data_IF_404180498548
#
_entry.id   IF_404180498548
#
_cell.length_a   1.000
_cell.length_b   1.000
_cell.length_c   1.000
_cell.angle_alpha   90.00
_cell.angle_beta   90.00
_cell.angle_gamma   90.00
#
_symmetry.space_group_name_H-M   'P 1'
#
loop_
_entity.id
_entity.type
_entity.pdbx_description
1 polymer ?
#
# COMPACT_ATOMS: atom_id res chain seq x y z
N UNK A 1 -8.83 -0.60 41.97
CA UNK A 1 -8.63 0.43 41.67
C UNK A 1 -8.89 0.57 39.54
N UNK A 2 -9.35 0.49 39.48
CA UNK A 2 -9.44 -0.20 37.47
C UNK A 2 -8.77 1.16 36.99
N UNK A 3 -7.78 0.77 36.56
CA UNK A 3 -6.40 1.80 35.67
C UNK A 3 -7.57 2.02 34.40
N UNK A 4 -7.73 3.37 34.63
CA UNK A 4 -8.16 3.96 33.33
C UNK A 4 -7.69 4.05 32.08
N UNK A 5 -8.34 3.72 30.63
CA UNK A 5 -7.19 4.02 29.53
C UNK A 5 -7.08 4.93 29.15
N UNK A 6 -5.91 5.43 29.12
CA UNK A 6 -5.50 6.98 28.51
C UNK A 6 -6.46 7.19 27.59
N UNK A 7 -6.34 8.43 27.33
CA UNK A 7 -6.96 8.96 26.01
C UNK A 7 -5.92 8.71 24.68
N UNK A 8 -7.42 8.40 23.55
CA UNK A 8 -6.28 8.22 22.14
C UNK A 8 -6.91 9.46 21.73
N UNK A 9 -6.13 9.56 20.80
CA UNK A 9 -5.74 10.69 19.92
C UNK A 9 -6.29 10.41 18.28
N UNK A 10 -7.32 11.38 17.67
CA UNK A 10 -7.74 11.70 16.53
C UNK A 10 -6.38 10.91 15.78
N UNK A 11 -7.05 9.85 15.11
CA UNK A 11 -5.99 9.04 14.46
C UNK A 11 -5.90 9.63 12.59
N UNK A 12 -6.79 10.37 12.14
CA UNK A 12 -6.96 10.68 10.78
C UNK A 12 -6.10 11.65 10.59
N UNK A 13 -5.05 11.60 9.91
CA UNK A 13 -4.27 12.95 9.17
C UNK A 13 -4.33 13.28 7.54
N UNK A 14 -3.29 13.35 7.07
CA UNK A 14 -3.45 14.53 5.71
C UNK A 14 -2.35 13.28 5.05
N UNK A 15 -2.96 13.26 3.79
CA UNK A 15 -2.06 12.75 2.36
C UNK A 15 -1.77 14.00 1.58
N UNK A 16 -0.70 13.89 1.13
CA UNK A 16 -0.36 15.15 0.47
C UNK A 16 0.48 15.32 -0.54
N UNK A 17 1.44 16.13 -1.45
CA UNK A 17 1.68 16.10 -2.62
C UNK A 17 2.15 17.08 -3.62
N UNK A 18 2.30 16.80 -4.78
CA UNK A 18 2.66 17.53 -5.29
C UNK A 18 0.97 18.63 -6.06
N UNK A 19 1.08 20.15 -5.52
CA UNK A 19 0.01 20.43 -5.71
C UNK A 19 -0.64 21.03 -4.62
N UNK A 20 -0.25 20.45 -3.35
CA UNK A 20 -0.84 20.79 -1.88
C UNK A 20 -0.42 22.15 -1.56
N UNK A 21 -1.44 22.87 -0.77
CA UNK A 21 -1.55 24.13 -0.53
C UNK A 21 -0.74 24.20 1.17
N UNK A 22 0.11 24.58 0.92
CA UNK A 22 2.01 24.40 2.32
C UNK A 22 1.41 25.05 3.12
N UNK A 23 -0.07 26.24 3.35
CA UNK A 23 -0.40 27.19 4.33
C UNK A 23 -1.58 26.40 5.12
N UNK A 24 -2.40 24.96 4.36
CA UNK A 24 -2.89 24.32 4.93
C UNK A 24 -2.51 23.43 5.98
N UNK A 25 -1.49 22.49 5.53
CA UNK A 25 -0.33 22.13 6.12
C UNK A 25 0.45 22.09 7.15
N UNK A 26 0.72 23.59 7.44
CA UNK A 26 1.44 24.75 8.38
C UNK A 26 0.27 24.76 9.61
N UNK A 27 -0.84 25.60 9.26
CA UNK A 27 -1.61 25.53 10.30
C UNK A 27 -2.35 24.62 10.90
N UNK A 28 -2.65 23.13 10.43
CA UNK A 28 -2.98 22.21 10.78
C UNK A 28 -1.92 21.20 11.76
N UNK A 29 -0.78 21.44 11.13
CA UNK A 29 0.51 20.93 11.99
C UNK A 29 0.84 21.73 13.28
N UNK A 30 1.05 23.35 12.89
CA UNK A 30 1.54 24.12 14.06
C UNK A 30 0.31 24.08 15.04
N UNK A 31 -1.28 24.12 14.73
CA UNK A 31 -1.97 24.23 15.99
C UNK A 31 -1.67 22.85 16.76
N UNK A 32 -1.79 21.51 16.63
CA UNK A 32 -1.83 20.29 16.63
C UNK A 32 -0.59 19.99 17.49
N UNK A 33 0.83 20.54 17.13
CA UNK A 33 1.73 21.00 17.59
C UNK A 33 1.82 21.83 18.72
N UNK A 34 0.66 23.00 18.92
CA UNK A 34 0.71 23.56 20.12
C UNK A 34 -0.03 22.91 21.13
N UNK A 35 -1.00 22.25 20.75
CA UNK A 35 -1.36 21.49 21.85
C UNK A 35 -1.41 20.08 22.19
N UNK A 36 0.02 20.04 21.74
CA UNK A 36 0.47 18.95 22.38
C UNK A 36 0.22 17.11 22.06
N UNK A 37 -0.44 17.05 20.52
CA UNK A 37 -1.01 16.35 19.61
C UNK A 37 0.01 16.03 18.17
N UNK A 38 -0.27 14.30 18.43
CA UNK A 38 0.62 14.02 17.26
C UNK A 38 0.05 14.29 15.99
N UNK A 39 0.86 14.25 15.09
CA UNK A 39 0.03 14.71 13.36
C UNK A 39 0.23 13.24 12.81
N UNK A 40 -0.10 12.77 11.75
CA UNK A 40 -0.15 11.41 10.82
C UNK A 40 0.27 12.53 9.45
N UNK A 41 1.22 12.80 8.90
CA UNK A 41 1.36 13.06 7.29
C UNK A 41 1.94 12.35 6.57
N UNK A 42 1.89 11.69 5.29
CA UNK A 42 1.87 10.87 4.07
C UNK A 42 2.20 12.09 3.12
N UNK A 43 3.09 12.56 2.44
CA UNK A 43 3.66 12.75 1.30
C UNK A 43 4.17 12.19 0.49
N UNK A 44 3.88 12.15 -0.99
CA UNK A 44 3.71 11.37 -2.04
C UNK A 44 4.69 11.79 -3.25
N UNK A 45 6.15 11.14 -3.44
CA UNK A 45 6.91 12.08 -4.59
C UNK A 45 7.27 13.31 -4.13
N UNK A 46 6.96 14.49 -3.03
CA UNK A 46 7.09 15.45 -2.78
C UNK A 46 7.87 15.94 -1.50
N UNK A 47 8.89 15.58 -1.02
CA UNK A 47 9.70 15.76 -0.08
C UNK A 47 9.73 17.32 0.76
N UNK A 48 9.69 18.02 -0.18
CA UNK A 48 9.45 19.58 0.67
C UNK A 48 8.60 19.85 1.72
N UNK A 49 7.47 19.56 1.66
CA UNK A 49 6.56 19.55 3.07
C UNK A 49 6.70 18.19 3.87
N UNK A 50 7.54 17.45 3.53
CA UNK A 50 8.04 16.69 4.65
C UNK A 50 9.12 17.74 5.49
N UNK A 51 9.79 18.34 5.00
CA UNK A 51 10.81 19.28 5.47
C UNK A 51 10.13 20.98 6.01
N UNK A 52 9.22 20.76 5.95
CA UNK A 52 8.60 21.50 6.44
C UNK A 52 7.35 21.05 7.40
N UNK A 53 6.88 20.42 7.72
CA UNK A 53 6.75 19.34 8.26
C UNK A 53 7.40 19.04 10.12
N UNK A 54 8.97 18.43 9.58
CA UNK A 54 10.09 18.27 10.02
C UNK A 54 10.63 19.84 10.81
N UNK A 55 10.53 21.00 10.13
CA UNK A 55 10.74 21.72 10.95
C UNK A 55 10.12 22.64 11.99
N UNK A 56 8.72 22.38 11.22
CA UNK A 56 7.58 23.23 12.18
C UNK A 56 7.74 22.44 13.92
N UNK A 57 7.77 20.99 13.50
CA UNK A 57 7.92 19.94 14.58
C UNK A 57 8.97 19.66 15.23
N UNK A 58 10.29 20.62 14.93
CA UNK A 58 11.44 20.03 15.79
C UNK A 58 11.74 20.60 16.93
N UNK A 59 11.66 21.30 17.95
CA UNK A 59 11.07 22.03 19.41
C UNK A 59 10.22 20.86 20.00
N UNK A 60 9.42 20.28 19.47
CA UNK A 60 8.01 19.65 20.01
C UNK A 60 8.53 18.42 20.31
N UNK A 61 8.67 17.79 21.74
CA UNK A 61 8.62 16.32 22.06
C UNK A 61 7.68 15.73 21.42
N UNK A 62 6.73 15.40 20.23
CA UNK A 62 6.19 14.72 20.15
C UNK A 62 6.50 13.75 19.05
N UNK A 63 5.81 12.49 19.40
CA UNK A 63 5.91 11.66 18.18
C UNK A 63 5.07 12.02 16.87
N UNK A 64 5.05 12.97 16.30
CA UNK A 64 4.57 13.14 14.79
C UNK A 64 5.15 11.82 13.81
N UNK A 65 4.08 11.27 13.14
CA UNK A 65 4.59 10.51 12.04
C UNK A 65 4.78 10.98 10.35
N UNK A 66 5.65 10.73 10.22
CA UNK A 66 5.92 11.30 8.89
C UNK A 66 6.11 10.05 7.85
N UNK A 67 5.52 10.17 6.53
CA UNK A 67 6.18 9.18 5.86
C UNK A 67 6.10 9.86 4.53
N UNK A 68 7.36 9.45 4.23
CA UNK A 68 7.68 9.93 2.66
C UNK A 68 7.52 8.56 1.43
N UNK A 69 6.34 8.77 0.60
CA UNK A 69 5.86 7.52 -0.25
C UNK A 69 6.71 7.70 -1.33
N UNK A 70 7.64 6.59 -2.06
CA UNK A 70 8.24 6.90 -3.36
C UNK A 70 6.78 5.81 -3.92
N UNK A 71 6.38 6.06 -5.36
CA UNK A 71 5.71 5.12 -6.05
C UNK A 71 6.19 3.86 -6.21
N UNK A 72 5.55 3.20 -6.80
CA UNK A 72 6.04 1.87 -7.25
C UNK A 72 6.83 2.13 -9.30
N UNK A 73 6.47 2.80 -9.74
CA UNK A 73 7.21 3.22 -10.85
C UNK A 73 8.87 4.29 -10.15
N UNK A 74 8.91 4.50 -9.31
CA UNK A 74 10.05 5.36 -9.17
C UNK A 74 10.97 4.46 -8.54
N UNK A 75 10.42 3.77 -8.03
CA UNK A 75 11.36 2.37 -6.97
C UNK A 75 11.46 1.27 -7.74
N UNK A 76 11.11 0.40 -8.37
CA UNK A 76 11.27 -0.23 -9.66
C UNK A 76 9.72 -0.79 -10.74
N UNK A 77 9.33 0.60 -11.44
CA UNK A 77 8.40 -0.10 -12.26
C UNK A 77 9.06 -0.90 -13.27
N UNK A 78 10.29 -0.75 -13.65
CA UNK A 78 10.65 -2.07 -14.47
C UNK A 78 10.71 -3.26 -13.79
N UNK A 79 11.42 -3.36 -12.83
CA UNK A 79 12.13 -4.24 -11.61
C UNK A 79 10.38 -5.21 -11.45
N UNK A 80 9.40 -4.56 -11.23
CA UNK A 80 8.20 -5.17 -11.30
C UNK A 80 7.32 -4.77 -11.92
N UNK A 81 7.20 -5.86 -13.40
CA UNK A 81 6.46 -5.87 -14.02
C UNK A 81 5.35 -6.95 -13.53
N UNK A 82 4.22 -6.63 -12.68
CA UNK A 82 3.18 -6.58 -11.88
C UNK A 82 2.38 -7.71 -12.70
N UNK A 83 2.59 -7.00 -14.05
CA UNK A 83 1.39 -7.17 -14.80
C UNK A 83 2.29 -9.09 -15.96
N UNK A 84 3.49 -9.19 -14.96
CA UNK A 84 3.97 -10.85 -15.69
C UNK A 84 3.81 -11.56 -15.13
N UNK A 85 3.18 -12.61 -15.64
CA UNK A 85 2.60 -14.20 -14.39
C UNK A 85 3.53 -14.92 -13.91
N UNK A 86 4.69 -14.90 -14.49
CA UNK A 86 6.04 -15.45 -14.30
C UNK A 86 6.60 -14.91 -13.47
N UNK A 87 6.83 -13.72 -13.19
CA UNK A 87 7.57 -12.99 -12.47
C UNK A 87 8.01 -13.76 -11.59
N UNK A 88 7.47 -14.24 -10.64
CA UNK A 88 7.28 -14.71 -9.26
C UNK A 88 8.67 -15.62 -9.60
N UNK A 89 8.25 -16.84 -10.13
CA UNK A 89 8.53 -18.32 -10.99
C UNK A 89 10.18 -18.13 -10.92
N UNK A 90 10.48 -16.94 -11.76
CA UNK A 90 11.78 -16.90 -12.36
C UNK A 90 12.27 -16.15 -11.34
N UNK A 91 12.19 -15.15 -10.27
CA UNK A 91 12.65 -14.88 -9.23
C UNK A 91 12.59 -15.74 -7.61
N UNK A 92 12.12 -16.83 -7.72
CA UNK A 92 12.34 -17.57 -6.73
C UNK A 92 13.74 -17.53 -6.43
N UNK A 93 14.16 -17.25 -5.13
CA UNK A 93 15.50 -17.73 -4.63
C UNK A 93 16.57 -16.28 -5.16
N UNK A 94 15.89 -15.58 -6.19
CA UNK A 94 16.45 -14.00 -6.03
C UNK A 94 16.12 -12.74 -5.06
N UNK A 95 15.07 -13.41 -3.92
CA UNK A 95 14.34 -12.50 -2.94
C UNK A 95 15.27 -11.20 -2.70
N UNK A 96 16.51 -11.43 -2.21
CA UNK A 96 17.48 -10.65 -1.52
C UNK A 96 18.20 -9.69 -2.51
N UNK A 97 18.63 -10.29 -4.13
CA UNK A 97 19.45 -9.93 -5.25
C UNK A 97 18.40 -8.58 -5.54
N UNK A 98 17.04 -8.76 -5.81
CA UNK A 98 16.03 -8.23 -5.96
C UNK A 98 15.46 -7.04 -4.84
N UNK A 99 15.02 -7.48 -3.86
CA UNK A 99 15.27 -6.04 -2.51
C UNK A 99 16.67 -5.23 -3.25
N UNK A 100 18.00 -5.61 -3.31
CA UNK A 100 19.27 -5.01 -3.14
C UNK A 100 19.20 -3.98 -4.26
N UNK A 101 18.51 -4.43 -5.51
CA UNK A 101 18.32 -3.79 -6.56
C UNK A 101 17.20 -2.60 -6.28
N UNK A 102 16.06 -2.85 -5.52
CA UNK A 102 14.92 -1.93 -5.44
C UNK A 102 15.21 -0.64 -4.31
N UNK A 103 16.54 -1.11 -3.07
CA UNK A 103 16.71 -0.59 -2.34
C UNK A 103 17.84 0.09 -2.47
N UNK A 104 18.87 -0.10 -3.41
CA UNK A 104 19.85 1.01 -4.21
C UNK A 104 19.11 2.28 -5.54
N UNK A 105 18.06 1.79 -5.96
CA UNK A 105 17.05 2.68 -6.40
C UNK A 105 16.34 3.46 -5.80
N UNK A 106 16.15 3.42 -4.62
CA UNK A 106 15.08 3.81 -4.06
C UNK A 106 15.96 5.18 -3.19
N UNK A 107 17.15 4.50 -2.82
CA UNK A 107 17.96 5.32 -2.18
C UNK A 107 18.93 6.08 -2.95
N UNK A 108 18.89 5.89 -4.24
CA UNK A 108 19.34 7.02 -5.68
C UNK A 108 17.86 8.17 -5.73
N UNK A 109 17.17 7.85 -5.34
CA UNK A 109 15.92 8.76 -5.74
C UNK A 109 15.96 9.72 -4.66
N UNK A 110 16.46 9.26 -3.11
CA UNK A 110 16.13 10.39 -2.15
C UNK A 110 16.70 11.29 -2.44
N UNK A 111 16.14 12.48 -1.74
CA UNK A 111 17.23 13.73 -1.57
C UNK A 111 18.32 13.50 -0.24
N UNK A 112 19.23 14.25 -0.62
CA UNK A 112 20.54 14.39 -0.10
C UNK A 112 20.57 14.62 1.54
N UNK A 113 19.53 15.16 1.57
CA UNK A 113 18.97 15.46 2.89
C UNK A 113 18.27 14.86 3.97
N UNK A 114 17.35 13.66 3.65
CA UNK A 114 16.37 13.02 4.43
C UNK A 114 16.60 12.62 5.27
N UNK A 115 15.89 12.89 6.55
CA UNK A 115 15.54 12.38 7.44
C UNK A 115 15.29 10.62 8.10
N UNK A 116 16.22 10.20 7.95
CA UNK A 116 15.77 8.65 7.59
C UNK A 116 15.43 8.52 9.74
N UNK A 117 15.99 9.07 10.28
CA UNK A 117 15.32 8.57 11.99
C UNK A 117 14.02 9.29 12.02
N UNK A 118 13.55 10.40 11.41
CA UNK A 118 12.09 10.69 11.64
C UNK A 118 11.28 10.17 10.59
N UNK A 119 11.35 10.61 9.52
CA UNK A 119 10.48 10.15 8.32
C UNK A 119 10.80 8.44 8.03
N UNK A 120 9.31 7.98 7.82
CA UNK A 120 9.13 6.70 7.37
C UNK A 120 9.41 6.49 5.96
N UNK A 121 10.04 6.05 5.10
CA UNK A 121 10.08 5.67 3.98
C UNK A 121 9.53 4.91 3.28
N UNK A 122 8.41 4.61 2.62
CA UNK A 122 7.38 3.77 2.09
C UNK A 122 7.70 3.51 0.52
N UNK A 123 8.24 2.35 0.83
CA UNK A 123 8.99 1.46 -0.90
C UNK A 123 7.18 1.04 -1.28
N UNK A 124 7.55 0.96 -2.73
CA UNK A 124 6.28 0.36 -3.70
C UNK A 124 5.22 0.72 -3.49
N UNK A 125 4.19 1.81 -3.00
CA UNK A 125 3.58 2.21 -2.66
C UNK A 125 2.59 2.32 -4.20
N UNK A 126 1.32 1.72 -3.80
CA UNK A 126 0.48 1.47 -4.87
C UNK A 126 0.64 -0.12 -5.25
N UNK A 127 1.33 -0.96 -4.65
CA UNK A 127 1.36 -2.31 -5.19
C UNK A 127 -0.08 -3.11 -5.83
N UNK A 128 0.25 -3.82 -6.57
CA UNK A 128 -0.75 -4.58 -7.74
C UNK A 128 -2.27 -4.92 -7.10
N UNK A 129 -3.14 -4.51 -7.61
CA UNK A 129 -3.92 -5.48 -7.20
C UNK A 129 -3.75 -6.98 -7.56
N UNK A 130 -4.47 -7.87 -6.74
CA UNK A 130 -4.13 -9.94 -7.00
C UNK A 130 -3.32 -10.08 -7.38
N UNK A 131 -3.11 -10.70 -6.23
CA UNK A 131 -1.09 -11.88 -5.30
C UNK A 131 -1.82 -13.49 -5.54
N UNK A 132 -1.67 -14.16 -6.34
CA UNK A 132 -1.90 -15.66 -5.92
C UNK A 132 -1.08 -15.95 -4.86
N UNK A 133 -1.55 -16.82 -4.07
CA UNK A 133 -0.55 -17.47 -2.83
C UNK A 133 1.24 -17.70 -2.28
N UNK A 134 1.45 -18.12 -3.22
CA UNK A 134 2.94 -18.41 -3.73
C UNK A 134 3.25 -16.70 -3.72
N UNK A 135 2.85 -15.67 -4.78
CA UNK A 135 3.36 -14.64 -4.56
C UNK A 135 3.64 -14.18 -2.94
N UNK A 136 2.27 -13.99 -2.59
CA UNK A 136 2.54 -13.71 -1.15
C UNK A 136 3.39 -13.95 -0.14
N UNK A 137 3.97 -15.63 -0.31
CA UNK A 137 5.32 -16.04 0.17
C UNK A 137 6.58 -15.34 -0.15
N UNK A 138 6.56 -15.40 -1.65
CA UNK A 138 8.38 -14.42 -1.96
C UNK A 138 8.26 -13.03 -1.92
N UNK A 139 6.45 -12.43 -1.66
CA UNK A 139 6.73 -10.68 -1.23
C UNK A 139 7.44 -10.89 0.45
N UNK A 140 6.79 -11.77 0.93
CA UNK A 140 7.00 -11.92 2.20
C UNK A 140 8.69 -11.98 2.69
N UNK A 141 9.52 -12.52 1.87
CA UNK A 141 10.52 -12.87 2.19
C UNK A 141 11.26 -11.76 1.42
N UNK A 142 11.02 -11.35 0.07
CA UNK A 142 11.51 -10.16 -0.02
C UNK A 142 11.37 -8.61 0.65
N UNK A 143 10.25 -8.95 1.65
CA UNK A 143 10.06 -8.03 2.43
C UNK A 143 10.70 -7.66 3.63
N UNK A 144 11.33 -8.76 3.92
CA UNK A 144 12.60 -9.43 5.43
C UNK A 144 13.56 -8.83 4.82
N UNK A 145 13.90 -8.76 3.27
CA UNK A 145 15.57 -8.72 2.91
C UNK A 145 15.42 -7.22 2.78
N UNK A 146 14.27 -6.00 2.04
CA UNK A 146 14.70 -4.74 2.98
C UNK A 146 14.49 -4.43 3.80
N UNK A 147 13.70 -4.92 4.84
CA UNK A 147 13.57 -4.79 6.32
C UNK A 147 15.28 -4.74 6.76
N UNK A 148 16.01 -5.89 6.55
CA UNK A 148 17.26 -6.46 6.56
C UNK A 148 17.94 -4.65 6.13
N UNK A 149 18.18 -4.37 5.31
CA UNK A 149 19.02 -3.68 4.21
C UNK A 149 18.78 -1.86 4.70
N UNK A 150 17.03 -1.97 5.23
CA UNK A 150 16.60 -0.54 5.79
C UNK A 150 17.28 -0.31 7.38
N UNK A 151 17.47 -1.61 8.16
CA UNK A 151 17.57 -1.58 9.78
C UNK A 151 19.07 -1.29 9.43
N UNK A 152 19.79 -2.00 8.83
CA UNK A 152 21.71 -1.65 8.45
C UNK A 152 22.11 -0.64 7.93
N UNK A 153 20.93 0.05 7.55
CA UNK A 153 21.50 1.61 6.72
C UNK A 153 20.57 2.51 8.29
N UNK A 154 19.78 2.29 8.86
CA UNK A 154 19.22 2.97 9.69
C UNK A 154 17.75 3.81 9.49
N UNK A 155 17.53 3.32 8.73
CA UNK A 155 16.15 3.49 7.77
C UNK A 155 14.66 3.20 8.75
N UNK A 156 13.64 3.84 8.92
CA UNK A 156 12.05 3.67 9.28
C UNK A 156 11.91 3.42 7.61
N UNK A 157 11.43 2.33 7.62
CA UNK A 157 11.27 1.73 6.37
C UNK A 157 9.03 1.12 6.35
N UNK A 158 8.60 1.50 5.72
CA UNK A 158 7.42 0.79 5.51
C UNK A 158 7.10 0.21 4.49
N UNK A 159 6.20 -0.42 4.43
CA UNK A 159 6.30 -1.66 3.26
C UNK A 159 5.09 -2.03 2.51
N UNK A 160 5.19 -1.90 1.18
CA UNK A 160 4.34 -2.03 0.05
C UNK A 160 3.16 -1.06 -0.08
N UNK A 161 2.80 -0.43 0.73
CA UNK A 161 1.52 0.57 0.56
C UNK A 161 0.16 0.18 -0.37
N UNK A 162 0.08 -0.85 -0.08
CA UNK A 162 -1.04 -1.71 -0.46
C UNK A 162 -2.07 -1.54 -0.94
N UNK A 163 -2.59 -1.61 -2.17
CA UNK A 163 -3.66 -0.80 -2.70
C UNK A 163 -5.01 -1.29 -1.52
N UNK A 164 -6.41 -0.75 -1.90
CA UNK A 164 -7.80 -1.03 -1.32
C UNK A 164 -7.91 -2.70 -1.64
N UNK A 165 -7.97 -3.78 -0.84
CA UNK A 165 -8.37 -5.08 -1.40
C UNK A 165 -7.47 -6.03 -1.15
N UNK A 166 -6.35 -5.37 -0.80
CA UNK A 166 -5.08 -6.61 -1.35
C UNK A 166 -3.80 -5.95 0.02
N UNK A 167 -3.15 -7.01 0.23
CA UNK A 167 -3.66 -8.59 -0.11
C UNK A 167 -4.77 -9.57 0.15
N UNK A 168 -5.09 -10.44 -0.13
CA UNK A 168 -6.60 -10.90 0.71
C UNK A 168 -5.96 -11.48 1.92
N UNK A 169 -7.02 -11.29 2.62
CA UNK A 169 -6.81 -11.91 4.58
C UNK A 169 -6.06 -13.32 3.97
N UNK A 170 -6.04 -13.73 3.54
CA UNK A 170 -5.36 -15.19 3.55
C UNK A 170 -3.60 -15.37 3.34
N UNK A 171 -3.37 -14.19 2.35
CA UNK A 171 -1.68 -13.84 2.04
C UNK A 171 -1.35 -13.75 3.19
N UNK A 172 -1.74 -13.20 3.89
CA UNK A 172 -1.03 -12.96 5.45
C UNK A 172 -0.52 -14.30 6.40
N UNK A 173 -1.02 -15.22 6.17
CA UNK A 173 -0.82 -16.14 6.74
C UNK A 173 -0.19 -17.27 5.98
N UNK A 174 0.54 -17.09 4.74
CA UNK A 174 1.44 -17.23 4.45
C UNK A 174 2.91 -17.33 4.63
N UNK A 175 4.05 -18.56 5.12
CA UNK A 175 5.42 -18.63 6.06
C UNK A 175 6.57 -17.08 5.95
N UNK A 176 6.22 -16.66 4.18
CA UNK A 176 7.02 -15.69 4.49
C UNK A 176 6.17 -14.19 4.73
N UNK A 177 4.71 -14.09 4.57
CA UNK A 177 4.51 -12.58 4.71
C UNK A 177 4.06 -12.99 6.63
N UNK A 178 4.35 -14.44 7.33
CA UNK A 178 4.62 -14.65 8.54
C UNK A 178 6.07 -14.29 9.02
N UNK A 179 6.95 -14.42 8.39
CA UNK A 179 8.27 -13.87 8.90
C UNK A 179 8.53 -12.22 8.37
N UNK A 180 7.95 -11.78 7.62
CA UNK A 180 7.67 -10.23 7.61
C UNK A 180 6.98 -9.93 8.74
N UNK A 181 6.14 -10.31 9.19
CA UNK A 181 4.96 -9.98 10.19
C UNK A 181 5.71 -10.09 11.35
N UNK A 182 6.90 -11.35 11.68
CA UNK A 182 7.74 -11.45 12.67
C UNK A 182 8.90 -10.22 13.04
N UNK A 183 9.34 -9.63 11.75
CA UNK A 183 10.50 -8.83 11.71
C UNK A 183 9.90 -7.62 11.78
N UNK A 184 8.55 -7.46 11.91
CA UNK A 184 8.09 -5.69 12.04
C UNK A 184 7.98 -5.44 13.60
N UNK A 185 7.77 -6.72 13.60
CA UNK A 185 6.96 -6.88 15.58
C UNK A 185 8.05 -6.69 16.20
N UNK A 186 9.39 -7.33 15.88
CA UNK A 186 10.64 -7.32 16.45
C UNK A 186 11.11 -5.75 16.35
N UNK A 187 10.84 -5.02 15.86
CA UNK A 187 11.64 -3.52 15.58
C UNK A 187 10.40 -2.20 14.78
N UNK A 188 9.27 -2.32 16.35
CA UNK A 188 8.29 -1.37 15.47
C UNK A 188 8.07 0.05 15.30
N UNK A 189 9.34 0.39 15.85
CA UNK A 189 10.04 1.71 15.75
C UNK A 189 11.07 1.97 14.22
N UNK A 190 11.08 1.18 13.48
CA UNK A 190 11.87 1.35 12.32
C UNK A 190 11.09 0.41 11.84
N UNK A 191 10.25 -0.68 11.85
CA UNK A 191 9.57 -1.49 10.52
C UNK A 191 7.76 -1.03 10.38
N UNK A 192 7.23 -1.30 9.22
CA UNK A 192 6.21 -0.97 9.62
C UNK A 192 5.26 -1.53 8.14
N UNK A 193 3.88 -1.77 8.31
CA UNK A 193 3.26 -2.22 6.94
C UNK A 193 2.71 -1.56 6.58
N UNK A 194 2.27 -0.94 5.71
CA UNK A 194 1.84 -0.17 4.89
C UNK A 194 0.49 -0.36 3.77
N UNK A 195 -0.53 0.67 4.19
CA UNK A 195 -2.38 -0.06 3.69
C UNK A 195 -2.41 1.23 3.35
N UNK A 196 -3.75 1.07 1.88
CA UNK A 196 -4.38 2.31 1.55
C UNK A 196 -5.93 1.36 2.11
N UNK A 197 -6.84 2.04 2.06
CA UNK A 197 -8.08 1.67 2.62
C UNK A 197 -8.87 2.71 2.44
N UNK A 198 -9.97 2.27 1.28
CA UNK A 198 -11.36 3.20 0.84
C UNK A 198 -12.41 2.31 1.16
N UNK A 199 -13.52 3.38 1.14
CA UNK A 199 -14.70 2.20 1.40
C UNK A 199 -15.14 2.30 -0.13
N UNK A 200 -14.79 2.72 -0.30
CA UNK A 200 -15.43 2.74 -2.44
C UNK A 200 -16.56 2.98 -2.37
N UNK A 201 -17.06 3.89 -1.68
CA UNK A 201 -18.34 4.89 -1.45
C UNK A 201 -18.92 6.06 -0.75
N UNK A 202 -19.05 7.22 -1.40
CA UNK A 202 -18.72 8.38 -0.44
C UNK A 202 -20.32 8.04 0.68
N UNK A 203 -21.15 7.52 0.72
CA UNK A 203 -22.17 7.43 1.51
C UNK A 203 -21.75 6.65 3.14
N UNK A 204 -20.75 6.44 3.43
CA UNK A 204 -19.88 5.43 4.32
C UNK A 204 -18.28 5.18 4.87
N UNK A 205 -17.85 5.64 5.85
CA UNK A 205 -16.69 4.83 5.81
C UNK A 205 -16.20 3.93 7.12
N UNK A 206 -17.84 3.12 6.84
CA UNK A 206 -17.95 1.47 7.95
C UNK A 206 -16.70 0.68 7.49
N UNK A 207 -16.21 -0.11 8.15
CA UNK A 207 -15.78 -1.33 8.04
C UNK A 207 -16.56 -2.04 7.51
N UNK A 208 -18.09 -2.59 7.72
CA UNK A 208 -18.84 -3.44 7.58
C UNK A 208 -19.61 -3.28 6.14
N UNK A 209 -19.31 -1.93 5.54
CA UNK A 209 -19.78 -1.76 4.62
C UNK A 209 -19.34 -2.92 3.66
N UNK A 210 -20.28 -2.99 2.33
CA UNK A 210 -19.98 -4.15 1.70
C UNK A 210 -19.14 -4.03 1.01
N UNK A 211 -18.34 -4.93 0.43
CA UNK A 211 -17.12 -4.25 -0.41
C UNK A 211 -16.22 -3.03 0.25
N UNK A 212 -16.55 -2.32 1.24
CA UNK A 212 -15.49 -1.50 2.16
C UNK A 212 -13.79 -2.51 2.14
N UNK A 213 -12.64 -1.78 2.34
CA UNK A 213 -11.42 -1.85 2.63
C UNK A 213 -11.21 -1.06 3.64
N UNK A 214 -11.98 -0.63 4.45
CA UNK A 214 -11.89 -0.02 5.77
C UNK A 214 -11.71 -0.68 6.97
N UNK A 215 -11.02 -1.03 7.51
CA UNK A 215 -9.91 -1.47 8.64
C UNK A 215 -9.78 -3.23 8.64
N UNK A 216 -9.03 -3.43 6.79
CA UNK A 216 -8.53 -4.47 6.60
C UNK A 216 -7.49 -5.02 7.02
N UNK A 217 -6.46 -3.66 7.77
CA UNK A 217 -5.24 -3.90 8.47
C UNK A 217 -5.67 -5.16 9.88
N UNK A 218 -7.14 -5.11 10.15
CA UNK A 218 -7.37 -6.37 11.54
C UNK A 218 -7.12 -7.68 10.32
N UNK A 219 -6.88 -8.22 9.65
CA UNK A 219 -6.42 -9.26 8.86
C UNK A 219 -5.10 -9.69 9.42
N UNK A 220 -4.42 -8.39 9.68
CA UNK A 220 -2.94 -8.59 9.70
C UNK A 220 -2.36 -9.00 10.95
N UNK A 221 -3.47 -8.45 11.65
CA UNK A 221 -3.40 -8.21 12.91
C UNK A 221 -3.87 -9.71 13.46
N UNK A 222 -4.80 -10.24 13.08
CA UNK A 222 -5.63 -11.41 13.37
C UNK A 222 -4.41 -12.73 12.96
N UNK A 223 -3.66 -12.98 11.67
CA UNK A 223 -2.65 -13.16 11.35
C UNK A 223 -1.46 -13.74 12.33
N UNK A 224 -1.01 -12.14 12.84
CA UNK A 224 -0.19 -12.32 13.96
C UNK A 224 -0.60 -12.65 15.17
N UNK A 225 -1.75 -12.58 15.59
CA UNK A 225 -2.09 -13.07 16.53
C UNK A 225 -2.67 -14.68 16.71
N UNK A 226 -2.78 -15.18 15.69
CA UNK A 226 -2.71 -16.75 15.23
C UNK A 226 -1.43 -17.32 15.40
N UNK A 227 -0.53 -16.43 15.44
CA UNK A 227 0.69 -17.12 15.01
C UNK A 227 1.78 -16.44 16.73
N UNK A 228 0.84 -16.24 17.64
CA UNK A 228 1.41 -15.36 18.51
C UNK A 228 2.55 -14.27 18.44
N UNK A 229 2.52 -13.73 17.08
CA UNK A 229 3.26 -12.24 17.05
C UNK A 229 2.26 -11.34 17.59
N UNK A 230 3.84 -10.49 18.39
CA UNK A 230 3.31 -8.70 18.49
C UNK A 230 2.70 -8.31 17.35
N UNK A 231 1.95 -7.13 17.75
CA UNK A 231 1.14 -6.49 16.77
C UNK A 231 2.41 -5.57 15.80
N UNK A 232 2.16 -6.22 14.83
CA UNK A 232 3.01 -5.11 14.06
C UNK A 232 2.84 -3.33 13.90
N UNK A 233 3.88 -2.33 13.56
CA UNK A 233 3.38 -1.26 13.33
C UNK A 233 2.74 -1.21 11.85
N UNK A 234 1.43 0.05 11.64
CA UNK A 234 0.41 0.00 10.78
C UNK A 234 0.15 1.12 10.41
N UNK A 235 0.92 1.67 9.06
CA UNK A 235 0.36 3.18 8.77
C UNK A 235 -0.89 2.96 7.34
N UNK A 236 -1.54 3.54 8.03
CA UNK A 236 -2.47 3.60 6.49
C UNK A 236 -2.46 4.68 5.72
N UNK A 237 -1.26 4.51 4.65
CA UNK A 237 -0.85 6.03 4.42
C UNK A 237 -1.94 6.56 3.09
N UNK A 238 -3.02 5.75 2.51
CA UNK A 238 -4.19 6.64 1.84
C UNK A 238 -5.01 6.55 2.51
N UNK A 239 -6.17 6.75 2.72
CA UNK A 239 -7.82 6.21 3.56
C UNK A 239 -9.04 7.32 3.48
N UNK A 240 -10.36 7.11 2.94
CA UNK A 240 -11.14 7.63 2.55
C UNK A 240 -11.76 6.99 2.28
N UNK A 241 -13.27 7.48 1.26
CA UNK A 241 -14.25 7.08 0.79
C UNK A 241 -13.99 6.20 -0.79
N UNK A 242 -14.66 7.12 -1.89
CA UNK A 242 -14.11 6.78 -3.30
C UNK A 242 -12.55 7.73 -3.59
N UNK A 243 -12.22 7.25 -4.53
CA UNK A 243 -11.04 7.70 -4.46
C UNK A 243 -11.45 9.41 -6.14
N UNK A 244 -12.44 9.06 -6.12
CA UNK A 244 -12.82 10.22 -6.92
C UNK A 244 -14.03 11.44 -5.93
N UNK A 245 -14.43 11.32 -4.90
CA UNK A 245 -15.26 12.08 -4.24
C UNK A 245 -15.04 11.53 -2.82
N UNK A 246 -15.22 12.76 -2.30
CA UNK A 246 -15.63 13.07 -0.79
C UNK A 246 -17.16 13.41 -1.09
N UNK A 247 -17.53 12.74 0.52
CA UNK A 247 -18.56 13.73 0.72
C UNK A 247 -18.92 15.26 0.83
N UNK A 248 -19.84 15.88 1.56
CA UNK A 248 -19.77 17.53 1.79
C UNK A 248 -19.18 17.32 3.59
N UNK A 249 -18.68 18.61 3.67
CA UNK A 249 -17.72 18.41 5.09
C UNK A 249 -18.78 17.86 6.34
N UNK A 250 -19.41 18.40 6.08
CA UNK A 250 -20.35 17.66 7.65
C UNK A 250 -20.62 16.40 7.31
N UNK A 251 -21.28 15.63 6.47
CA UNK A 251 -21.23 14.19 6.34
C UNK A 251 -20.00 13.98 6.53
N UNK A 252 -19.31 14.31 5.84
CA UNK A 252 -17.40 13.38 6.03
C UNK A 252 -17.36 13.79 7.54
N UNK A 253 -17.37 14.81 8.19
CA UNK A 253 -16.75 14.67 9.50
C UNK A 253 -17.32 13.60 10.64
N UNK A 254 -18.98 13.67 10.72
CA UNK A 254 -19.35 12.36 11.02
C UNK A 254 -18.83 11.13 10.71
N UNK A 255 -18.46 10.94 9.59
CA UNK A 255 -18.02 9.81 9.14
C UNK A 255 -16.81 9.74 9.84
N UNK A 256 -15.93 10.53 9.29
CA UNK A 256 -14.15 10.53 10.30
C UNK A 256 -14.48 10.10 11.95
N UNK A 257 -15.44 11.18 12.88
CA UNK A 257 -15.63 10.82 13.72
C UNK A 257 -15.98 9.09 14.41
N UNK A 258 -16.58 8.34 13.38
CA UNK A 258 -17.38 7.36 13.84
C UNK A 258 -15.92 6.25 13.12
N UNK A 259 -15.49 6.80 11.92
CA UNK A 259 -14.29 5.75 11.46
C UNK A 259 -13.43 5.82 13.12
N UNK A 260 -12.82 6.87 13.58
CA UNK A 260 -12.28 6.54 14.30
C UNK A 260 -12.47 6.47 16.07
N UNK A 261 -13.38 6.85 16.46
CA UNK A 261 -14.46 6.32 17.33
C UNK A 261 -14.77 4.60 17.29
N UNK A 262 -14.68 3.82 16.02
CA UNK A 262 -15.44 2.76 16.41
C UNK A 262 -14.25 1.73 16.03
N UNK A 263 -13.05 2.35 15.36
CA UNK A 263 -12.01 1.58 14.66
C UNK A 263 -10.79 2.07 14.93
N UNK A 264 -10.30 3.30 14.29
CA UNK A 264 -8.25 3.18 14.68
C UNK A 264 -8.58 3.87 16.21
N UNK A 265 -9.07 4.34 16.91
CA UNK A 265 -8.60 5.20 17.88
C UNK A 265 -8.61 3.65 19.19
N UNK A 266 -8.78 2.49 18.45
CA UNK A 266 -8.85 1.01 19.66
C UNK A 266 -7.33 0.16 19.12
N UNK A 267 -6.80 1.31 18.28
CA UNK A 267 -5.47 -0.11 17.71
C UNK A 267 -4.53 0.63 18.06
N UNK A 268 -3.45 0.47 19.19
CA UNK A 268 -2.63 1.31 19.44
C UNK A 268 -1.31 0.63 17.66
N UNK A 269 -1.72 -0.52 17.72
CA UNK A 269 -0.85 -0.96 16.56
C UNK A 269 -0.68 0.14 15.34
N UNK A 270 -1.87 0.83 14.93
CA UNK A 270 -2.26 1.82 13.91
C UNK A 270 -1.78 3.19 14.62
N UNK A 271 -0.76 3.93 13.51
CA UNK A 271 0.24 5.13 13.67
C UNK A 271 -1.06 5.81 13.21
N UNK A 272 -1.46 6.13 12.38
CA UNK A 272 -2.47 6.98 11.55
C UNK A 272 -3.10 6.50 10.47
N UNK A 273 -3.70 7.21 10.16
CA UNK A 273 -4.71 7.01 8.42
C UNK A 273 -4.87 8.83 7.47
N UNK A 274 -3.96 8.11 6.35
CA UNK A 274 -3.99 9.92 5.89
C UNK A 274 -5.04 9.79 4.42
N UNK A 275 -6.12 11.38 5.02
CA UNK A 275 -7.18 11.04 4.17
C UNK A 275 -6.33 11.87 2.86
N UNK A 276 -7.05 11.02 1.49
CA UNK A 276 -6.91 11.07 0.36
C UNK A 276 -7.91 11.87 -0.38
N UNK A 277 -7.20 13.32 -1.30
CA UNK A 277 -5.55 13.53 -0.85
C UNK A 277 -5.47 14.74 -1.59
N UNK A 278 -4.45 15.36 -0.57
CA UNK A 278 -4.24 17.47 -1.00
C UNK A 278 -3.27 17.43 -2.02
N UNK A 279 -3.31 16.21 -2.86
CA UNK A 279 -2.04 16.55 -3.96
C UNK A 279 -2.95 16.80 -4.81
N UNK A 280 -3.54 17.79 -5.80
CA UNK A 280 -3.64 18.34 -6.68
C UNK A 280 -3.42 18.09 -8.15
N UNK A 281 -2.39 17.77 -7.96
CA UNK A 281 -1.52 17.09 -9.68
C UNK A 281 -1.87 15.33 -9.35
N UNK A 282 -2.40 14.91 -8.46
CA UNK A 282 -2.30 13.34 -8.56
C UNK A 282 -4.11 12.96 -8.52
N UNK A 283 -5.02 14.44 -8.06
CA UNK A 283 -6.16 13.61 -8.17
C UNK A 283 -7.62 15.06 -8.08
N UNK A 284 -8.58 15.54 -8.63
CA UNK A 284 -9.29 16.12 -8.87
C UNK A 284 -9.95 16.27 -7.50
N UNK A 285 -9.83 15.04 -6.88
CA UNK A 285 -10.68 15.36 -5.23
C UNK A 285 -9.85 16.15 -4.08
N UNK A 286 -9.16 16.69 -4.92
CA UNK A 286 -7.69 17.42 -3.81
C UNK A 286 -8.55 18.52 -3.06
N UNK A 287 -9.09 19.29 -4.16
CA UNK A 287 -9.83 20.02 -3.77
C UNK A 287 -11.25 20.38 -2.36
N UNK A 288 -11.79 18.98 -2.91
CA UNK A 288 -12.85 18.49 -1.86
C UNK A 288 -12.67 18.16 -0.67
N UNK A 289 -11.00 17.40 -0.48
CA UNK A 289 -10.08 16.91 0.29
C UNK A 289 -9.50 18.26 1.36
N UNK A 290 -9.50 18.92 0.25
CA UNK A 290 -8.88 20.51 1.17
C UNK A 290 -10.01 20.99 1.99
N UNK A 291 -11.06 21.09 1.95
CA UNK A 291 -12.22 21.49 2.78
C UNK A 291 -12.47 20.29 4.00
N UNK A 292 -12.00 19.19 4.18
CA UNK A 292 -12.10 18.36 5.56
C UNK A 292 -10.91 18.93 6.43
N UNK A 293 -9.68 19.40 5.62
CA UNK A 293 -8.79 19.87 6.84
C UNK A 293 -8.87 20.63 7.50
N UNK A 294 -9.69 21.54 7.87
CA UNK A 294 -10.23 22.39 9.21
C UNK A 294 -11.30 21.54 9.94
N UNK A 295 -12.45 20.64 9.36
CA UNK A 295 -12.90 19.42 9.87
C UNK A 295 -11.89 18.52 10.67
N UNK A 296 -11.20 17.76 10.16
CA UNK A 296 -9.71 16.98 10.93
C UNK A 296 -9.41 17.60 11.75
N UNK A 297 -8.74 19.25 11.70
CA UNK A 297 -8.45 20.00 12.67
C UNK A 297 -9.09 19.99 13.76
N UNK A 298 -10.38 20.23 13.90
CA UNK A 298 -11.34 20.50 15.02
C UNK A 298 -11.60 18.87 15.74
N UNK A 299 -11.96 18.23 14.40
CA UNK A 299 -11.78 16.55 15.49
C UNK A 299 -10.42 16.36 16.21
N UNK A 300 -9.06 16.60 16.12
CA UNK A 300 -8.07 16.42 16.52
C UNK A 300 -8.51 17.08 17.95
N UNK A 301 -8.59 18.57 17.99
CA UNK A 301 -8.42 19.52 18.56
C UNK A 301 -9.46 19.21 19.90
N UNK A 302 -10.81 18.90 19.44
CA UNK A 302 -11.85 19.27 20.49
C UNK A 302 -12.37 17.55 21.03
N UNK A 303 -11.90 16.35 20.11
CA UNK A 303 -12.65 15.33 20.63
C UNK A 303 -11.48 14.18 21.52
N UNK A 304 -11.63 13.79 22.46
CA UNK A 304 -10.99 12.72 22.74
C UNK A 304 -11.44 11.77 23.08
N UNK A 305 -10.64 10.75 22.14
CA UNK A 305 -11.49 9.17 22.11
C UNK A 305 -11.01 8.46 23.54
N UNK A 306 -12.09 7.93 24.13
CA UNK A 306 -11.58 6.73 25.15
C UNK A 306 -12.34 5.40 24.59
N UNK A 307 -11.62 4.62 24.20
CA UNK A 307 -11.80 2.92 23.76
C UNK A 307 -12.64 2.24 25.09
N UNK A 308 -13.66 1.62 25.02
CA UNK A 308 -13.91 0.98 25.81
C UNK A 308 -13.18 -0.36 26.24
N UNK A 309 -12.59 -0.74 27.27
CA UNK A 309 -11.64 -1.98 27.49
C UNK A 309 -12.63 -3.03 26.80
N UNK A 310 -13.72 -3.09 27.17
CA UNK A 310 -14.51 -4.12 26.26
C UNK A 310 -14.66 -4.59 24.85
N UNK A 311 -14.20 -3.20 23.90
CA UNK A 311 -13.87 -3.09 22.57
C UNK A 311 -12.17 -3.23 21.79
N UNK A 312 -11.76 -3.88 23.16
CA UNK A 312 -9.71 -3.79 22.93
C UNK A 312 -10.19 -4.67 21.85
N UNK A 313 -9.37 -5.20 21.17
CA UNK A 313 -9.10 -6.07 19.58
C UNK A 313 -8.43 -7.08 20.23
N UNK A 314 -8.66 -8.16 19.68
CA UNK A 314 -8.93 -9.80 20.35
C UNK A 314 -7.09 -9.72 20.53
N UNK A 315 -6.56 -9.55 20.21
CA UNK A 315 -5.10 -9.70 20.59
C UNK A 315 -4.63 -9.08 21.40
N UNK A 316 -4.94 -7.79 22.42
CA UNK A 316 -4.73 -6.86 22.98
C UNK A 316 -5.06 -7.95 24.50
N UNK A 317 -5.78 -9.28 24.99
CA UNK A 317 -5.73 -9.73 25.85
C UNK A 317 -5.21 -10.96 25.44
N UNK A 318 -4.20 -11.54 24.25
CA UNK A 318 -2.98 -12.66 24.04
C UNK A 318 -1.64 -11.84 24.49
N UNK A 319 -1.75 -10.72 24.39
CA UNK A 319 -0.53 -10.50 24.86
C UNK A 319 -0.68 -9.27 26.00
N UNK A 320 0.75 -9.84 27.12
CA UNK A 320 0.57 -9.00 28.02
C UNK A 320 1.10 -7.31 27.41
N UNK A 321 0.60 -6.66 28.08
CA UNK A 321 1.06 -5.27 28.09
C UNK A 321 2.57 -4.75 28.49
N UNK A 322 3.58 -5.46 27.27
CA UNK A 322 4.53 -5.39 27.40
C UNK A 322 5.05 -4.02 26.84
N UNK A 323 5.54 -3.12 27.61
CA UNK A 323 5.83 -2.05 26.99
C UNK A 323 6.11 -1.64 25.56
N UNK A 324 4.87 -1.59 25.17
CA UNK A 324 4.43 -0.82 23.82
C UNK A 324 3.89 0.78 24.47
N UNK A 325 5.09 1.61 24.82
CA UNK A 325 5.16 2.20 25.20
C UNK A 325 4.17 2.85 24.07
N UNK A 326 3.36 3.42 24.58
CA UNK A 326 2.04 4.54 23.62
C UNK A 326 3.03 5.55 22.90
N UNK A 327 3.75 5.26 22.10
CA UNK A 327 4.10 6.25 21.11
C UNK A 327 3.69 7.51 21.66
N UNK A 328 2.14 7.75 21.68
CA UNK A 328 1.50 8.74 22.05
C UNK A 328 1.06 8.88 23.38
N UNK A 329 1.13 8.04 24.34
CA UNK A 329 1.24 8.71 25.62
C UNK A 329 2.46 10.12 25.97
N UNK A 330 1.75 10.53 27.02
CA UNK A 330 2.78 11.62 27.01
C UNK A 330 3.59 11.62 27.91
N UNK A 331 5.03 11.67 27.49
CA UNK A 331 6.07 11.57 28.62
C UNK A 331 7.03 10.03 27.87
N UNK A 332 7.25 9.38 27.01
CA UNK A 332 7.62 8.59 26.82
C UNK A 332 9.18 9.05 26.36
N UNK A 333 10.19 8.84 26.72
CA UNK A 333 11.70 8.99 26.54
C UNK A 333 12.44 7.48 26.02
N UNK A 334 12.38 7.63 24.71
CA UNK A 334 12.97 6.62 24.16
C UNK A 334 14.32 6.19 24.54
N UNK A 335 14.90 5.34 25.18
CA UNK A 335 16.39 4.80 25.47
C UNK A 335 16.25 4.26 24.19
N UNK A 336 17.42 4.54 23.77
CA UNK A 336 18.04 3.73 22.61
C UNK A 336 18.96 2.18 23.27
N UNK A 337 18.67 1.04 22.82
CA UNK A 337 18.93 0.27 23.20
C UNK A 337 20.50 -0.04 22.57
N UNK A 338 21.51 0.11 23.68
CA UNK A 338 22.81 -0.65 22.98
C UNK A 338 22.58 -2.42 22.38
N UNK A 339 23.28 -1.93 21.29
CA UNK A 339 23.14 -3.12 19.97
C UNK A 339 24.64 -3.86 21.14
N UNK A 340 23.94 -5.13 21.43
CA UNK A 340 24.98 -6.37 21.13
C UNK A 340 25.28 -6.67 20.11
N UNK A 341 26.73 -7.16 19.59
CA UNK A 341 27.18 -8.34 18.17
C UNK A 341 26.82 -9.42 18.83
N UNK A 342 25.69 -10.25 17.92
CA UNK A 342 25.46 -11.76 18.12
C UNK A 342 25.99 -12.19 16.75
N UNK A 343 26.88 -13.13 16.90
CA UNK A 343 27.07 -14.21 16.15
C UNK A 343 27.65 -14.42 14.66
N UNK A 344 28.12 -14.99 13.95
CA UNK A 344 28.53 -15.12 12.91
C UNK A 344 27.96 -15.85 11.71
N UNK A 345 26.91 -14.82 10.93
CA UNK A 345 25.84 -15.52 9.82
C UNK A 345 26.50 -16.44 9.14
N UNK A 346 26.34 -17.92 8.64
CA UNK A 346 26.93 -18.88 7.61
C UNK A 346 26.75 -18.32 6.41
N UNK A 347 26.37 -17.85 5.92
CA UNK A 347 26.27 -16.80 4.64
C UNK A 347 27.26 -15.93 4.35
N UNK A 348 27.89 -15.41 4.94
CA UNK A 348 29.05 -14.23 4.55
C UNK A 348 29.97 -15.24 3.44
N UNK A 349 29.83 -15.20 2.52
CA UNK A 349 30.83 -15.09 0.99
C UNK A 349 30.91 -13.92 0.96
N UNK A 350 32.25 -13.18 1.52
CA UNK A 350 33.35 -12.54 1.20
C UNK A 350 34.34 -13.26 0.39
N UNK A 351 33.72 -13.45 -1.13
CA UNK A 351 35.23 -14.04 -1.83
C UNK A 351 35.28 -12.70 -3.24
N UNK A 352 36.40 -12.52 -3.79
CA UNK A 352 36.80 -11.28 -4.49
C UNK A 352 36.19 -11.20 -5.80
N UNK A 353 35.78 -10.05 -6.12
CA UNK A 353 35.55 -9.93 -7.63
C UNK A 353 35.43 -10.78 -8.23
N UNK A 354 34.35 -11.55 -8.45
CA UNK A 354 33.80 -12.38 -9.84
C UNK A 354 32.96 -11.26 -10.70
N UNK A 355 33.36 -10.17 -11.49
CA UNK A 355 32.54 -9.56 -12.14
C UNK A 355 31.41 -10.89 -12.67
N UNK A 356 30.29 -10.79 -12.68
CA UNK A 356 28.74 -11.62 -12.86
C UNK A 356 28.78 -10.28 -14.46
N UNK A 357 29.22 -11.26 -15.24
CA UNK A 357 28.59 -10.28 -16.94
C UNK A 357 27.37 -11.23 -17.25
N UNK A 358 26.16 -10.14 -16.97
CA UNK A 358 25.20 -10.67 -16.97
C UNK A 358 24.92 -9.69 -17.93
N UNK A 359 24.20 -10.41 -19.26
CA UNK A 359 23.68 -10.15 -20.52
C UNK A 359 23.27 -8.97 -20.52
N UNK A 360 24.13 -7.82 -21.25
CA UNK A 360 23.43 -6.22 -21.39
C UNK A 360 22.64 -6.44 -22.48
N UNK A 361 21.36 -6.59 -22.58
CA UNK A 361 20.26 -6.09 -23.36
C UNK A 361 19.30 -6.54 -22.73
N UNK A 362 18.54 -5.64 -21.86
CA UNK A 362 16.96 -5.55 -22.15
C UNK A 362 16.64 -4.18 -22.52
N UNK A 363 15.83 -4.06 -23.69
CA UNK A 363 16.03 -3.57 -24.95
C UNK A 363 14.33 -2.30 -24.09
N UNK A 364 14.76 -1.52 -23.50
CA UNK A 364 14.65 -0.38 -23.10
C UNK A 364 13.70 0.81 -23.32
N UNK A 365 12.43 0.38 -24.70
CA UNK A 365 12.13 0.48 -25.87
C UNK A 365 10.39 0.29 -25.61
N UNK A 366 10.24 -0.78 -25.16
CA UNK A 366 8.96 -1.14 -25.68
C UNK A 366 7.71 0.43 -24.53
N UNK A 367 7.48 1.15 -25.06
CA UNK A 367 6.32 2.24 -25.33
C UNK A 367 4.86 1.40 -25.28
N UNK A 368 4.20 1.87 -24.47
CA UNK A 368 2.92 0.98 -24.57
C UNK A 368 1.80 0.68 -26.08
N UNK A 369 2.11 0.26 -26.77
CA UNK A 369 1.28 -0.11 -28.14
C UNK A 369 0.23 -0.82 -27.73
N UNK A 370 -0.62 0.38 -28.17
CA UNK A 370 -2.31 0.23 -28.63
C UNK A 370 -2.20 -0.77 -29.29
N UNK A 371 -3.38 -2.34 -29.05
CA UNK A 371 -3.51 -2.94 -29.80
C UNK A 371 -3.58 -2.41 -31.19
N UNK A 372 -2.87 -3.02 -32.00
CA UNK A 372 -2.70 -2.85 -33.49
C UNK A 372 -4.03 -3.55 -34.13
N UNK A 373 -4.20 -4.50 -33.74
CA UNK A 373 -5.64 -5.89 -33.58
C UNK A 373 -7.02 -6.04 -32.78
N UNK A 374 -7.30 -4.86 -31.81
CA UNK A 374 -9.03 -4.86 -31.10
C UNK A 374 -9.87 -5.89 -31.56
N UNK A 375 -10.36 -6.14 -33.15
CA UNK A 375 -10.90 -7.33 -33.53
C UNK A 375 -10.55 -8.37 -33.01
N UNK A 376 -9.36 -8.54 -33.34
CA UNK A 376 -8.61 -9.84 -33.25
C UNK A 376 -8.50 -10.79 -32.11
N UNK A 377 -8.03 -9.75 -31.00
CA UNK A 377 -8.34 -10.02 -29.33
C UNK A 377 -9.40 -10.62 -29.37
N UNK A 378 -10.77 -9.74 -29.57
CA UNK A 378 -12.18 -9.87 -28.72
C UNK A 378 -12.75 -11.27 -29.71
N UNK A 379 -12.00 -11.40 -30.69
CA UNK A 379 -12.46 -12.96 -31.12
C UNK A 379 -11.94 -14.08 -30.23
N UNK A 380 -10.68 -13.80 -30.11
CA UNK A 380 -9.89 -15.23 -29.23
C UNK A 380 -10.28 -15.00 -27.86
N UNK A 381 -10.76 -13.77 -27.34
CA UNK A 381 -11.28 -13.75 -26.11
C UNK A 381 -12.49 -14.62 -26.19
N UNK A 382 -13.28 -14.00 -26.89
CA UNK A 382 -15.25 -14.80 -26.96
C UNK A 382 -14.31 -16.52 -27.59
N UNK A 383 -13.96 -16.90 -28.55
CA UNK A 383 -13.12 -18.65 -28.56
C UNK A 383 -12.67 -19.31 -26.97
N UNK A 384 -11.86 -18.31 -26.36
CA UNK A 384 -11.41 -19.21 -25.13
C UNK A 384 -12.04 -19.16 -23.98
N UNK A 385 -12.99 -17.92 -23.78
CA UNK A 385 -13.75 -17.94 -22.88
C UNK A 385 -15.19 -18.19 -22.94
N UNK A 386 -15.58 -18.91 -21.91
CA UNK A 386 -17.29 -19.14 -21.61
C UNK A 386 -18.20 -17.54 -21.16
N UNK A 387 -19.24 -17.22 -21.23
CA UNK A 387 -20.11 -16.42 -20.76
C UNK A 387 -20.21 -16.10 -19.27
N UNK A 388 -20.11 -17.18 -18.78
CA UNK A 388 -19.62 -16.63 -17.26
C UNK A 388 -18.56 -15.98 -16.86
N UNK A 389 -17.59 -17.15 -17.64
CA UNK A 389 -16.17 -16.36 -17.08
C UNK A 389 -15.37 -15.18 -17.93
N UNK A 390 -16.53 -14.76 -18.90
CA UNK A 390 -16.48 -12.95 -19.92
C UNK A 390 -17.21 -12.06 -18.73
N UNK A 391 -18.50 -12.78 -17.57
CA UNK A 391 -18.74 -12.02 -16.64
C UNK A 391 -17.40 -11.36 -15.47
N UNK A 392 -16.72 -12.79 -15.25
CA UNK A 392 -15.70 -12.73 -14.43
C UNK A 392 -14.90 -11.53 -14.21
N UNK A 393 -14.47 -11.81 -15.48
CA UNK A 393 -13.29 -11.07 -16.48
C UNK A 393 -13.53 -9.23 -16.49
N UNK A 394 -15.09 -9.04 -16.54
CA UNK A 394 -15.84 -7.75 -16.81
C UNK A 394 -15.39 -7.17 -15.37
N UNK A 395 -15.99 -7.92 -14.07
CA UNK A 395 -16.05 -7.90 -12.81
C UNK A 395 -14.69 -7.75 -12.28
N UNK A 396 -13.60 -8.28 -12.32
CA UNK A 396 -12.47 -8.04 -12.39
C UNK A 396 -11.37 -6.98 -13.05
N UNK A 397 -12.24 -6.32 -13.89
CA UNK A 397 -11.77 -5.36 -14.53
C UNK A 397 -12.49 -4.06 -14.18
N UNK A 398 -13.04 -3.86 -13.39
CA UNK A 398 -14.48 -3.14 -12.77
C UNK A 398 -15.16 -2.31 -13.81
N UNK A 399 -15.99 -3.23 -14.74
CA UNK A 399 -16.58 -3.16 -15.63
C UNK A 399 -18.18 -4.09 -15.68
N UNK A 400 -19.33 -3.26 -15.66
CA UNK A 400 -20.78 -4.37 -15.63
C UNK A 400 -20.46 -5.03 -17.21
N UNK A 401 -20.85 -6.49 -16.56
CA UNK A 401 -21.00 -6.86 -17.93
C UNK A 401 -22.52 -6.63 -18.65
N UNK A 402 -23.30 -6.43 -17.86
CA UNK A 402 -25.02 -6.41 -18.36
C UNK A 402 -24.67 -4.92 -18.94
N UNK A 403 -24.03 -4.12 -18.98
CA UNK A 403 -24.19 -2.68 -19.25
C UNK A 403 -23.23 -2.40 -20.58
N UNK A 404 -22.76 -3.68 -20.85
CA UNK A 404 -21.68 -3.54 -21.92
C UNK A 404 -22.45 -3.98 -23.03
N UNK A 405 -22.16 -3.19 -24.57
CA UNK A 405 -22.93 -3.25 -25.56
C UNK A 405 -22.63 -4.53 -26.22
N UNK A 406 -24.20 -4.73 -26.36
CA UNK A 406 -24.66 -6.50 -27.45
C UNK A 406 -24.87 -7.22 -26.86
N UNK A 407 -25.67 -8.40 -27.30
CA UNK A 407 -26.52 -8.88 -26.88
C UNK A 407 -26.35 -10.35 -26.43
N UNK A 408 -25.13 -11.08 -27.33
CA UNK A 408 -24.55 -12.21 -27.26
C UNK A 408 -22.98 -12.06 -26.91
N UNK A 409 -22.41 -13.35 -26.46
CA UNK A 409 -21.16 -13.65 -25.78
C UNK A 409 -19.96 -12.63 -26.82
N UNK A 410 -19.67 -12.82 -27.95
CA UNK A 410 -19.44 -11.95 -29.09
C UNK A 410 -19.38 -10.94 -28.98
N UNK A 411 -20.63 -10.11 -29.00
CA UNK A 411 -20.84 -8.48 -28.88
C UNK A 411 -20.24 -7.90 -27.66
N UNK A 412 -20.33 -8.81 -26.91
CA UNK A 412 -19.58 -8.37 -25.05
C UNK A 412 -18.18 -8.25 -25.05
N UNK A 413 -17.95 -9.47 -25.77
CA UNK A 413 -16.21 -9.29 -25.74
C UNK A 413 -15.79 -8.47 -26.95
N UNK A 414 -15.83 -8.23 -27.84
CA UNK A 414 -16.08 -6.90 -28.35
C UNK A 414 -16.58 -5.03 -27.57
N UNK A 415 -17.52 -5.24 -27.17
CA UNK A 415 -18.09 -3.86 -26.33
C UNK A 415 -16.25 -4.13 -25.48
N UNK A 416 -16.10 -5.27 -24.52
CA UNK A 416 -15.24 -5.28 -23.36
C UNK A 416 -13.58 -4.45 -23.66
N UNK A 417 -13.34 -5.12 -25.10
CA UNK A 417 -12.12 -4.78 -25.77
C UNK A 417 -12.31 -3.23 -26.23
N UNK A 418 -13.11 -3.11 -26.65
CA UNK A 418 -13.34 -1.32 -27.21
C UNK A 418 -13.11 -0.40 -26.65
N UNK A 419 -13.98 -0.72 -25.46
CA UNK A 419 -14.21 0.10 -23.28
C UNK A 419 -12.62 0.10 -22.89
N UNK A 420 -12.09 -0.95 -23.07
CA UNK A 420 -10.73 -0.94 -22.18
C UNK A 420 -9.62 -0.24 -23.49
N UNK A 421 -9.89 -0.38 -24.94
CA UNK A 421 -8.86 0.69 -25.26
C UNK A 421 -9.19 1.80 -25.38
N UNK A 422 -9.92 2.47 -24.79
CA UNK A 422 -10.61 3.55 -25.15
C UNK A 422 -10.37 4.45 -23.86
N UNK A 423 -10.15 3.30 -22.85
CA UNK A 423 -9.82 3.94 -21.75
C UNK A 423 -8.40 4.11 -21.26
N UNK A 424 -7.65 3.56 -22.53
CA UNK A 424 -5.83 3.27 -22.16
C UNK A 424 -6.18 2.08 -20.98
N UNK A 425 -6.71 1.29 -21.00
CA UNK A 425 -6.54 -0.14 -19.99
C UNK A 425 -6.25 -1.23 -20.67
N UNK A 426 -5.72 -1.11 -21.39
CA UNK A 426 -5.43 -2.56 -22.74
C UNK A 426 -4.51 -3.75 -21.80
N UNK A 427 -3.39 -2.98 -21.33
CA UNK A 427 -3.01 -3.41 -20.09
C UNK A 427 -3.33 -4.38 -19.51
N UNK A 428 -4.34 -3.94 -18.33
CA UNK A 428 -5.13 -4.44 -17.53
C UNK A 428 -5.97 -5.72 -18.60
N UNK A 429 -6.51 -5.57 -19.07
CA UNK A 429 -7.26 -6.63 -19.67
C UNK A 429 -5.81 -7.69 -20.15
N UNK A 430 -4.99 -7.73 -21.41
CA UNK A 430 -4.23 -8.41 -21.33
C UNK A 430 -3.46 -9.36 -20.54
N UNK A 431 -3.38 -8.83 -19.15
CA UNK A 431 -2.58 -9.08 -18.14
C UNK A 431 -3.66 -10.10 -17.36
N UNK A 432 -4.86 -9.63 -17.13
CA UNK A 432 -5.80 -10.90 -16.73
C UNK A 432 -5.78 -12.09 -17.45
N UNK A 433 -6.00 -11.51 -19.32
CA UNK A 433 -5.85 -12.81 -20.43
C UNK A 433 -5.25 -13.83 -20.04
N UNK A 434 -3.80 -13.13 -19.73
CA UNK A 434 -2.44 -14.07 -19.94
C UNK A 434 -2.52 -15.01 -18.38
N UNK A 435 -2.82 -14.06 -17.44
CA UNK A 435 -2.88 -15.47 -16.40
C UNK A 435 -3.93 -16.55 -16.63
N UNK A 436 -5.34 -16.19 -16.62
CA UNK A 436 -6.50 -17.20 -17.15
C UNK A 436 -6.07 -18.35 -18.35
N UNK A 437 -5.20 -17.96 -19.28
CA UNK A 437 -5.07 -18.51 -20.20
C UNK A 437 -3.87 -18.07 -20.42
N UNK A 438 -2.63 -18.92 -20.17
CA UNK A 438 -1.15 -18.58 -20.47
C UNK A 438 -0.33 -19.32 -21.57
N UNK A 439 -1.34 -20.00 -22.07
CA UNK A 439 -0.90 -20.76 -23.30
C UNK A 439 -1.06 -20.08 -24.40
N UNK A 440 -2.20 -19.33 -24.42
CA UNK A 440 -2.49 -18.27 -25.63
C UNK A 440 -1.50 -17.39 -25.94
N UNK A 441 -1.27 -16.89 -27.15
CA UNK A 441 -0.13 -15.78 -27.15
C UNK A 441 -0.92 -14.51 -27.44
N UNK A 442 -1.56 -13.94 -26.34
CA UNK A 442 -2.31 -12.74 -26.44
C UNK A 442 -1.44 -11.13 -26.55
N UNK A 443 -0.09 -11.82 -26.35
CA UNK A 443 0.18 -10.16 -26.98
C UNK A 443 0.68 -10.14 -28.23
N UNK A 444 0.81 -11.20 -29.15
CA UNK A 444 1.37 -11.56 -30.77
C UNK A 444 -0.19 -11.09 -31.57
N UNK A 445 -1.30 -11.60 -30.79
CA UNK A 445 -2.61 -11.54 -31.04
C UNK A 445 -2.92 -9.60 -31.03
N UNK A 446 -2.72 -9.47 -29.97
CA UNK A 446 -3.07 -7.91 -30.00
C UNK A 446 -2.28 -6.86 -30.68
N UNK A 447 -1.08 -7.44 -31.06
CA UNK A 447 -0.09 -6.58 -31.55
C UNK A 447 0.04 -7.09 -33.28
N UNK A 448 -0.93 -7.85 -33.76
CA UNK A 448 -0.89 -8.32 -35.19
C UNK A 448 0.34 -8.75 -35.40
N UNK A 449 0.97 -9.34 -34.45
CA UNK A 449 2.35 -9.94 -34.61
C UNK A 449 1.78 -11.69 -35.40
N UNK A 450 2.09 -12.24 -36.45
CA UNK A 450 2.06 -13.20 -37.05
C UNK A 450 2.40 -14.59 -35.96
N UNK A 451 1.91 -15.32 -35.66
CA UNK A 451 1.98 -16.29 -34.75
C UNK A 451 2.90 -17.01 -34.78
N UNK A 452 4.59 -16.98 -33.84
CA UNK A 452 5.50 -17.35 -34.27
C UNK A 452 5.51 -18.95 -33.85
N UNK A 453 4.98 -20.21 -34.81
CA UNK A 453 4.84 -21.49 -34.95
C UNK A 453 3.68 -21.90 -34.65
N UNK A 454 2.81 -22.53 -35.40
CA UNK A 454 1.47 -23.00 -35.20
C UNK A 454 0.88 -23.85 -33.90
N UNK A 455 0.38 -23.46 -33.41
CA UNK A 455 -0.11 -23.94 -32.17
C UNK A 455 -1.26 -25.44 -32.51
N UNK A 456 0.16 -26.64 -32.25
CA UNK A 456 -0.90 -27.98 -32.59
C UNK A 456 -2.04 -27.98 -31.35
N UNK A 457 -3.06 -27.73 -30.82
CA UNK A 457 -3.87 -27.88 -29.93
C UNK A 457 -4.24 -29.34 -30.37
N UNK A 458 -3.84 -30.25 -29.83
CA UNK A 458 -3.65 -31.97 -30.14
C UNK A 458 -5.41 -32.49 -28.98
N UNK A 459 -6.45 -32.68 -29.51
CA UNK A 459 -7.87 -32.98 -28.79
C UNK A 459 -7.59 -33.17 -27.70
#
# INVERSE_FOLDING_TARGET
MATQTPPAFNKIGLHTGPGTNPELLYSYLQDLTEAGIPAFITAVSDHTLIQTALSLTRSAELNHTFVFSLPAAQTGGDLFPFDQPDFYLNNKGQEQSVAAKIWRQALGSLPTDFDRERVWLELLAGTPEVLPDRQADWLGEFGVALARMAQQDGFRLALFGWQSGHPHPQSWRTDGMLRLLHRCAESPDQLAISLQEFSGSPETLSPDAPGSGIGRFRAILDAAADQKINPPTLLITAWGWDQARVPDPETAFAHMLDANEQLYAHYPAVRGAALWTLAHELSPVAAQAEALVAPIRELSLDYEFRPDPADAPPYAASFPAQSQTDPYAAGSTAQTPAYLPTETDPYDTTGPDDALDLPSEIDSNEQPVAPSQPAALASTINSFFSEAELRSLSFDLALDYDELPGQDKQSKAQALVSTLASRSRMHALLRLLRHDRPRIPWSEIASGAAPAQSLDLGD
#
